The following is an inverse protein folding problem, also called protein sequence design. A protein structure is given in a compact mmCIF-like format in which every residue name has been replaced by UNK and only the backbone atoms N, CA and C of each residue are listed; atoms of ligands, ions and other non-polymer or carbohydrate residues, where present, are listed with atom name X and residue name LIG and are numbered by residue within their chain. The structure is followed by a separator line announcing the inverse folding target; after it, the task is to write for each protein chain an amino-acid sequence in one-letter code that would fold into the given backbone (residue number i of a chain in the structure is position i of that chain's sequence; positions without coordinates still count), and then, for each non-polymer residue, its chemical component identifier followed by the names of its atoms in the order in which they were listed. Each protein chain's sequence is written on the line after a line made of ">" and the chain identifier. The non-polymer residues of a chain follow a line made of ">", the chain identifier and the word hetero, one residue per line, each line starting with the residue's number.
data_IF_005344212472
#
_entry.id   IF_005344212472
#
_cell.length_a   1.000
_cell.length_b   1.000
_cell.length_c   1.000
_cell.angle_alpha   90.00
_cell.angle_beta   90.00
_cell.angle_gamma   90.00
#
_symmetry.space_group_name_H-M   'P 1'
#
loop_
_entity.id
_entity.type
_entity.pdbx_description
1 polymer ?
#
# COMPACT_ATOMS: atom_id res chain seq x y z
N UNK A 1 11.37 -13.30 -20.93
CA UNK A 1 10.05 -13.39 -21.87
C UNK A 1 10.03 -12.00 -21.71
N UNK A 2 9.13 -11.38 -22.85
CA UNK A 2 8.33 -10.02 -22.94
C UNK A 2 7.08 -10.43 -23.49
N UNK A 3 6.33 -9.23 -23.24
CA UNK A 3 4.74 -8.97 -22.66
C UNK A 3 4.25 -9.97 -24.44
N UNK A 4 4.89 -9.34 -25.77
CA UNK A 4 4.31 -10.04 -27.00
C UNK A 4 4.37 -11.46 -26.85
N UNK A 5 5.46 -11.96 -26.49
CA UNK A 5 5.44 -13.54 -26.22
C UNK A 5 5.09 -14.08 -25.09
N UNK A 6 4.53 -13.52 -24.19
CA UNK A 6 3.46 -13.74 -22.88
C UNK A 6 1.74 -14.08 -23.40
N UNK A 7 2.02 -13.25 -24.29
CA UNK A 7 0.32 -13.27 -25.03
C UNK A 7 0.54 -14.34 -25.83
N UNK A 8 1.54 -14.36 -26.80
CA UNK A 8 1.44 -15.24 -28.05
C UNK A 8 1.66 -16.89 -27.27
N UNK A 9 1.74 -17.21 -26.23
CA UNK A 9 2.14 -18.38 -25.37
C UNK A 9 0.46 -18.62 -25.25
N UNK A 10 0.09 -17.68 -23.58
CA UNK A 10 -1.75 -17.49 -24.06
C UNK A 10 -2.57 -17.71 -25.12
N UNK A 11 -2.26 -17.01 -25.86
CA UNK A 11 -3.27 -16.97 -27.54
C UNK A 11 -3.36 -18.58 -28.19
N UNK A 12 -1.49 -19.42 -28.07
CA UNK A 12 -1.60 -20.61 -28.57
C UNK A 12 -1.92 -21.74 -27.35
N UNK A 13 -2.27 -21.51 -26.28
CA UNK A 13 -3.08 -22.27 -25.40
C UNK A 13 -4.24 -22.34 -25.16
N UNK A 14 -5.15 -21.03 -25.29
CA UNK A 14 -6.54 -21.44 -25.76
C UNK A 14 -7.02 -21.47 -27.00
N UNK A 15 -6.23 -21.43 -28.08
CA UNK A 15 -6.71 -22.48 -29.21
C UNK A 15 -6.81 -23.75 -29.36
N UNK A 16 -5.79 -24.36 -28.31
CA UNK A 16 -5.03 -25.95 -27.98
C UNK A 16 -4.18 -26.30 -28.42
N UNK A 17 -3.62 -25.18 -29.17
CA UNK A 17 -1.84 -26.14 -29.33
C UNK A 17 -1.25 -26.17 -28.30
N UNK A 18 -1.26 -25.97 -27.12
CA UNK A 18 -0.85 -26.69 -25.95
C UNK A 18 -0.97 -26.34 -24.65
N UNK A 19 -0.62 -27.20 -24.02
CA UNK A 19 -1.44 -27.70 -22.98
C UNK A 19 -1.04 -26.77 -21.19
N UNK A 20 -0.35 -26.16 -22.11
CA UNK A 20 0.13 -24.63 -20.79
C UNK A 20 0.68 -23.72 -21.67
N UNK A 21 0.65 -22.55 -20.54
CA UNK A 21 1.53 -21.63 -21.31
C UNK A 21 2.48 -20.51 -20.08
N UNK A 22 3.22 -19.96 -20.20
CA UNK A 22 4.38 -19.32 -19.68
C UNK A 22 3.83 -17.59 -19.68
N UNK A 23 3.97 -16.91 -18.38
CA UNK A 23 4.17 -15.65 -18.71
C UNK A 23 5.53 -15.05 -18.17
N UNK A 24 6.37 -16.10 -17.75
CA UNK A 24 7.85 -15.28 -17.44
C UNK A 24 8.60 -16.57 -17.69
N UNK A 25 10.03 -15.96 -18.31
CA UNK A 25 11.22 -16.57 -18.00
C UNK A 25 11.57 -16.93 -16.12
N UNK A 26 12.27 -17.95 -15.61
CA UNK A 26 13.37 -18.06 -14.61
C UNK A 26 14.20 -16.93 -14.14
N UNK A 27 14.37 -16.59 -15.22
CA UNK A 27 15.55 -15.14 -15.40
C UNK A 27 14.85 -13.65 -14.86
N UNK A 28 13.46 -13.48 -15.32
CA UNK A 28 12.73 -12.49 -15.26
C UNK A 28 12.54 -11.86 -13.70
N UNK A 29 13.13 -10.55 -13.73
CA UNK A 29 12.44 -10.08 -11.82
C UNK A 29 11.14 -10.03 -11.84
N UNK A 30 10.56 -9.34 -10.71
CA UNK A 30 9.16 -9.77 -10.29
C UNK A 30 8.20 -8.82 -10.93
N UNK A 31 8.97 -7.28 -11.50
CA UNK A 31 8.38 -6.71 -11.90
C UNK A 31 7.90 -6.89 -13.41
N UNK A 32 9.08 -7.57 -13.88
CA UNK A 32 9.28 -8.01 -15.50
C UNK A 32 7.89 -9.39 -15.70
N UNK A 33 7.59 -10.38 -14.65
CA UNK A 33 6.74 -11.14 -14.29
C UNK A 33 5.88 -10.46 -14.40
N UNK A 34 5.32 -9.51 -13.20
CA UNK A 34 4.18 -8.68 -13.20
C UNK A 34 3.53 -7.74 -14.99
N UNK A 35 4.86 -7.39 -15.57
CA UNK A 35 4.49 -6.17 -16.89
C UNK A 35 3.89 -7.38 -18.08
N UNK A 36 4.53 -8.38 -17.74
CA UNK A 36 4.13 -9.72 -18.50
C UNK A 36 2.37 -10.15 -18.52
N UNK A 37 2.54 -10.51 -17.10
CA UNK A 37 1.15 -10.76 -16.90
C UNK A 37 -0.28 -9.64 -17.17
N UNK A 38 -0.01 -8.37 -16.78
CA UNK A 38 -0.39 -7.73 -17.54
C UNK A 38 -1.14 -7.40 -18.62
N UNK A 39 0.09 -7.89 -19.36
CA UNK A 39 -0.66 -7.93 -21.20
C UNK A 39 -1.06 -9.03 -21.31
N UNK A 40 -1.09 -10.27 -20.55
CA UNK A 40 -2.10 -11.23 -20.73
C UNK A 40 -3.28 -11.14 -20.58
N UNK A 41 -3.50 -10.28 -18.66
CA UNK A 41 -4.69 -10.14 -18.64
C UNK A 41 -5.86 -8.98 -20.00
N UNK A 42 -4.68 -8.22 -20.39
CA UNK A 42 -5.05 -7.10 -20.90
C UNK A 42 -5.33 -7.81 -22.44
N UNK A 43 -4.95 -8.34 -22.95
CA UNK A 43 -4.99 -9.03 -24.69
C UNK A 43 -6.48 -10.23 -24.05
N UNK A 44 -6.43 -10.52 -22.69
CA UNK A 44 -7.95 -11.63 -22.57
C UNK A 44 -9.24 -10.82 -22.39
N UNK A 45 -9.10 -9.49 -21.45
CA UNK A 45 -9.94 -8.27 -21.69
C UNK A 45 -10.51 -7.87 -22.35
N UNK A 46 -9.77 -7.19 -23.75
CA UNK A 46 -10.20 -6.40 -24.66
C UNK A 46 -10.63 -7.40 -25.75
N UNK A 47 -9.68 -8.36 -26.06
CA UNK A 47 -9.53 -8.91 -27.53
C UNK A 47 -10.20 -10.06 -27.63
N UNK A 48 -10.37 -10.79 -26.16
CA UNK A 48 -11.06 -12.14 -26.38
C UNK A 48 -12.41 -11.85 -25.55
N UNK A 49 -12.61 -10.95 -24.94
CA UNK A 49 -14.34 -10.71 -24.24
C UNK A 49 -14.25 -9.17 -24.24
N UNK A 50 -13.94 -8.17 -25.46
CA UNK A 50 -14.06 -6.88 -26.11
C UNK A 50 -14.42 -6.25 -25.16
N UNK A 51 -14.11 -6.15 -24.00
CA UNK A 51 -15.05 -5.40 -22.53
C UNK A 51 -14.00 -3.88 -22.62
N UNK A 52 -14.79 -3.21 -22.21
CA UNK A 52 -14.18 -1.61 -21.79
C UNK A 52 -13.63 -1.68 -20.36
N UNK A 53 -12.35 -0.43 -20.15
CA UNK A 53 -12.55 -0.65 -18.37
C UNK A 53 -13.07 -0.65 -17.73
N UNK A 54 -14.14 0.18 -17.60
CA UNK A 54 -15.15 0.05 -16.41
C UNK A 54 -16.03 -1.07 -16.45
N UNK A 55 -16.28 -2.17 -17.49
CA UNK A 55 -16.46 -3.89 -17.38
C UNK A 55 -15.86 -4.55 -16.94
N UNK A 56 -14.23 -4.10 -17.33
CA UNK A 56 -13.28 -4.78 -16.61
C UNK A 56 -13.60 -4.80 -15.18
N UNK A 57 -13.51 -4.02 -14.71
CA UNK A 57 -13.35 -2.80 -13.30
C UNK A 57 -14.82 -3.91 -11.95
N UNK A 58 -15.62 -3.80 -12.94
CA UNK A 58 -16.88 -4.07 -12.19
C UNK A 58 -17.51 -5.42 -12.25
N UNK A 59 -16.62 -5.83 -13.42
CA UNK A 59 -17.06 -7.60 -13.52
C UNK A 59 -15.70 -9.00 -13.68
N UNK A 60 -14.59 -8.02 -13.54
CA UNK A 60 -13.69 -9.21 -12.67
C UNK A 60 -13.71 -9.70 -11.35
N UNK A 61 -13.69 -10.89 -11.62
CA UNK A 61 -13.94 -12.09 -10.42
C UNK A 61 -12.81 -12.88 -10.23
N UNK A 62 -12.77 -13.83 -9.28
CA UNK A 62 -11.99 -14.89 -9.48
C UNK A 62 -12.63 -16.17 -10.63
N UNK A 63 -13.71 -16.43 -10.29
CA UNK A 63 -14.12 -17.48 -11.26
C UNK A 63 -14.10 -16.99 -12.99
N UNK A 64 -14.17 -15.56 -13.28
CA UNK A 64 -13.85 -15.08 -14.56
C UNK A 64 -12.24 -14.95 -14.67
N UNK A 65 -11.34 -15.35 -13.95
CA UNK A 65 -9.83 -15.75 -14.01
C UNK A 65 -9.72 -17.12 -14.21
N UNK A 66 -10.32 -17.79 -13.86
CA UNK A 66 -10.46 -19.27 -13.54
C UNK A 66 -11.12 -19.52 -15.02
N UNK A 67 -12.28 -19.25 -15.59
CA UNK A 67 -12.75 -19.78 -16.73
C UNK A 67 -12.15 -19.15 -17.93
N UNK A 68 -10.93 -17.84 -18.00
CA UNK A 68 -10.38 -17.17 -18.61
C UNK A 68 -8.84 -18.03 -18.57
N UNK A 69 -8.62 -18.82 -17.77
CA UNK A 69 -7.27 -19.97 -17.55
C UNK A 69 -6.00 -18.56 -17.17
N UNK A 70 -6.65 -17.53 -16.95
CA UNK A 70 -5.49 -16.46 -16.08
C UNK A 70 -4.96 -16.54 -15.27
N UNK A 71 -5.43 -17.96 -14.29
CA UNK A 71 -4.76 -18.49 -12.89
C UNK A 71 -2.99 -18.05 -13.56
N UNK A 72 -2.30 -18.33 -14.00
CA UNK A 72 -1.00 -18.53 -13.93
C UNK A 72 -0.73 -16.92 -14.17
N UNK A 73 -0.81 -15.52 -14.87
CA UNK A 73 -0.71 -14.53 -14.87
C UNK A 73 -1.03 -13.74 -13.34
N UNK A 74 -2.27 -14.54 -12.79
CA UNK A 74 -2.97 -13.61 -11.83
C UNK A 74 -1.73 -14.28 -10.49
N UNK A 75 -1.17 -14.94 -10.39
CA UNK A 75 -0.32 -15.53 -9.29
C UNK A 75 1.23 -14.78 -9.45
N UNK A 76 1.33 -13.82 -10.69
CA UNK A 76 2.71 -12.83 -10.56
C UNK A 76 2.34 -11.41 -10.67
N UNK A 77 0.97 -10.63 -9.92
CA UNK A 77 0.36 -9.80 -9.95
C UNK A 77 0.99 -9.22 -8.76
N UNK A 78 1.30 -8.47 -7.73
CA UNK A 78 1.95 -7.92 -7.25
C UNK A 78 0.82 -7.03 -6.22
N UNK A 79 -0.09 -7.37 -5.42
CA UNK A 79 -0.67 -6.55 -4.60
C UNK A 79 -0.19 -6.13 -4.09
N UNK A 80 -0.26 -4.76 -2.96
CA UNK A 80 0.29 -4.21 -2.25
C UNK A 80 -0.51 -4.44 -0.84
N UNK A 81 0.24 -5.02 0.36
CA UNK A 81 -0.30 -5.38 1.61
C UNK A 81 -1.39 -5.00 2.28
N UNK A 82 -2.09 -3.67 1.69
CA UNK A 82 -3.46 -3.18 2.20
C UNK A 82 -4.55 -3.86 1.57
N UNK A 83 -4.43 -4.29 0.23
CA UNK A 83 -4.94 -5.39 -0.63
C UNK A 83 -5.46 -6.55 -0.22
N UNK A 84 -6.24 -7.34 -0.33
CA UNK A 84 -6.63 -8.49 -0.25
C UNK A 84 -6.70 -9.37 -1.65
N UNK A 85 -5.82 -10.09 -2.13
CA UNK A 85 -5.53 -10.32 -3.48
C UNK A 85 -7.38 -11.06 -3.94
N UNK A 86 -8.06 -11.81 -3.26
CA UNK A 86 -8.75 -12.51 -3.53
C UNK A 86 -10.30 -11.49 -3.65
N UNK A 87 -10.31 -10.74 -2.68
CA UNK A 87 -11.05 -9.47 -2.78
C UNK A 87 -11.31 -7.89 -3.32
N UNK A 88 -10.30 -7.84 -3.58
CA UNK A 88 -9.81 -6.38 -4.38
C UNK A 88 -9.08 -6.40 -5.83
N UNK A 89 -9.99 -7.68 -6.81
CA UNK A 89 -9.56 -7.71 -7.87
C UNK A 89 -9.10 -6.49 -8.75
N UNK A 90 -10.35 -5.28 -8.77
CA UNK A 90 -10.75 -4.47 -9.25
C UNK A 90 -9.29 -3.48 -9.07
N UNK A 91 -8.33 -3.95 -8.83
CA UNK A 91 -7.07 -3.37 -8.85
C UNK A 91 -5.84 -3.93 -9.35
N UNK A 92 -6.39 -5.10 -10.54
CA UNK A 92 -5.63 -5.49 -11.86
C UNK A 92 -5.97 -4.44 -12.96
N UNK A 93 -7.64 -3.93 -12.72
CA UNK A 93 -7.99 -3.34 -13.70
C UNK A 93 -7.51 -1.41 -13.41
N UNK A 94 -7.09 -0.93 -12.61
CA UNK A 94 -6.76 -0.01 -12.38
C UNK A 94 -5.28 -0.06 -12.84
N UNK A 95 -4.52 -0.96 -12.62
CA UNK A 95 -2.99 -1.44 -13.49
C UNK A 95 -2.89 -1.02 -14.56
N UNK A 96 -4.01 -1.93 -15.11
CA UNK A 96 -4.10 -1.66 -16.95
C UNK A 96 -4.74 -0.19 -16.99
N UNK A 97 -5.23 0.23 -16.50
CA UNK A 97 -6.08 1.48 -17.27
C UNK A 97 -6.21 2.47 -15.61
N UNK A 98 -4.50 3.13 -15.59
CA UNK A 98 -4.23 4.00 -14.21
C UNK A 98 -4.99 5.56 -14.59
N UNK A 99 -5.55 5.44 -15.67
CA UNK A 99 -5.55 7.17 -16.43
C UNK A 99 -7.87 6.78 -16.21
N UNK A 100 -8.17 5.70 -16.26
CA UNK A 100 -9.20 5.64 -16.48
C UNK A 100 -9.96 5.17 -15.03
N UNK A 101 -9.24 4.13 -14.31
CA UNK A 101 -9.49 3.44 -13.17
C UNK A 101 -9.02 4.18 -11.52
N UNK A 102 -9.51 5.00 -11.01
CA UNK A 102 -8.52 5.66 -10.02
C UNK A 102 -8.25 4.42 -8.91
N UNK A 103 -6.96 4.05 -8.21
CA UNK A 103 -6.79 3.05 -6.82
C UNK A 103 -6.20 4.47 -5.81
N UNK A 104 -6.95 4.31 -4.79
CA UNK A 104 -6.37 5.42 -3.94
C UNK A 104 -5.48 4.57 -2.68
N UNK A 105 -4.42 4.55 -3.14
CA UNK A 105 -3.60 3.99 -1.85
C UNK A 105 -3.62 4.16 -0.29
N UNK A 106 -4.25 5.84 -0.46
CA UNK A 106 -4.04 6.07 1.08
C UNK A 106 -5.56 6.17 1.57
N UNK A 107 -6.73 5.45 0.77
CA UNK A 107 -7.95 5.66 1.38
C UNK A 107 -7.98 4.09 1.46
N UNK A 108 -7.32 3.13 1.15
CA UNK A 108 -7.35 1.90 1.53
C UNK A 108 -6.58 1.65 2.81
N UNK A 109 -5.54 2.46 2.96
CA UNK A 109 -4.55 2.24 4.04
C UNK A 109 -5.83 2.56 5.18
N UNK A 110 -6.51 3.62 4.94
CA UNK A 110 -7.01 4.68 6.22
C UNK A 110 -8.32 3.18 6.71
N UNK A 111 -9.26 2.82 5.53
CA UNK A 111 -10.01 1.96 5.36
C UNK A 111 -9.45 0.79 6.20
N UNK A 112 -8.33 -0.16 6.06
CA UNK A 112 -7.75 -0.98 6.81
C UNK A 112 -7.41 -0.65 8.32
N UNK A 113 -7.21 0.71 8.38
CA UNK A 113 -6.52 1.41 9.80
C UNK A 113 -8.14 1.39 10.63
N UNK A 114 -9.05 2.04 9.88
CA UNK A 114 -10.45 2.08 10.86
C UNK A 114 -10.60 0.98 11.37
N UNK A 115 -10.84 -0.09 10.47
CA UNK A 115 -10.92 -1.31 10.58
C UNK A 115 -10.36 -1.97 12.17
N UNK A 116 -9.45 -1.80 12.23
CA UNK A 116 -8.34 -1.67 13.51
C UNK A 116 -8.73 -1.34 14.53
N UNK A 117 -9.03 0.00 14.95
CA UNK A 117 -9.55 1.27 15.89
C UNK A 117 -10.83 0.38 16.04
N UNK A 118 -11.70 -0.15 15.08
CA UNK A 118 -13.15 0.11 15.79
C UNK A 118 -12.99 -1.60 15.96
N UNK A 119 -12.15 -2.16 16.20
CA UNK A 119 -11.94 -3.59 16.82
C UNK A 119 -12.63 -4.84 15.82
N UNK A 120 -12.80 -4.70 13.95
CA UNK A 120 -13.39 -5.13 13.83
C UNK A 120 -12.29 -6.10 13.11
N UNK A 121 -11.12 -5.86 12.82
CA UNK A 121 -9.71 -6.29 12.74
C UNK A 121 -8.95 -6.24 14.00
N UNK A 122 -8.14 -7.67 13.98
CA UNK A 122 -7.21 -8.48 15.07
C UNK A 122 -5.91 -7.36 15.23
N UNK A 123 -5.58 -7.37 14.00
CA UNK A 123 -3.95 -7.42 13.17
C UNK A 123 -4.37 -6.64 11.63
N UNK A 124 -2.75 -6.24 11.80
CA UNK A 124 -2.38 -5.24 10.60
C UNK A 124 -2.33 -6.67 9.57
N UNK A 125 -2.34 -6.60 8.15
CA UNK A 125 -2.41 -7.67 7.07
C UNK A 125 -0.52 -7.52 7.39
N UNK A 126 0.06 -8.45 6.77
CA UNK A 126 1.38 -9.10 6.74
C UNK A 126 2.27 -8.09 6.26
N UNK A 127 3.25 -7.58 6.67
CA UNK A 127 4.21 -6.50 5.91
C UNK A 127 3.54 -5.15 5.26
N UNK A 128 2.40 -5.08 6.40
CA UNK A 128 2.09 -3.48 5.88
C UNK A 128 2.55 -2.31 6.00
N UNK A 129 3.64 -2.61 7.36
CA UNK A 129 4.09 -0.99 7.40
C UNK A 129 5.86 -1.70 7.24
N UNK A 130 6.30 -2.65 6.42
CA UNK A 130 7.41 -3.04 6.52
C UNK A 130 7.99 -1.86 4.78
N UNK A 131 9.37 -1.69 4.83
CA UNK A 131 9.89 -1.17 3.60
C UNK A 131 9.52 0.50 3.79
N UNK A 132 9.48 1.38 2.48
CA UNK A 132 9.54 2.39 2.26
C UNK A 132 7.97 2.89 2.15
N UNK A 133 7.34 1.64 1.47
CA UNK A 133 5.81 1.32 1.23
C UNK A 133 5.14 1.40 2.48
N UNK A 134 5.59 0.64 3.80
CA UNK A 134 5.25 0.66 4.85
C UNK A 134 5.38 1.65 5.97
N UNK A 135 6.56 2.44 5.88
CA UNK A 135 6.56 3.68 6.14
C UNK A 135 5.70 5.10 5.78
N UNK A 136 5.59 4.67 4.70
CA UNK A 136 4.51 5.83 4.36
C UNK A 136 2.72 5.18 4.81
N UNK A 137 2.68 3.99 4.79
CA UNK A 137 1.05 3.76 5.56
C UNK A 137 1.40 3.99 7.08
N UNK A 138 2.64 3.81 7.71
CA UNK A 138 2.63 4.06 8.89
C UNK A 138 2.38 5.63 9.42
N UNK A 139 3.00 6.92 8.98
CA UNK A 139 2.80 8.09 8.95
C UNK A 139 1.21 8.54 8.17
N UNK A 140 0.66 7.94 7.00
CA UNK A 140 -0.76 7.98 7.01
C UNK A 140 -1.75 7.44 8.21
N UNK A 141 -1.29 6.67 8.76
CA UNK A 141 -2.43 6.04 9.71
C UNK A 141 -2.08 6.60 11.13
N UNK A 142 -0.90 7.38 11.48
CA UNK A 142 -0.59 8.31 12.43
C UNK A 142 -0.85 10.02 12.00
N UNK A 143 -0.97 10.42 10.95
CA UNK A 143 -1.32 11.40 10.99
C UNK A 143 -3.08 11.64 11.02
N UNK A 144 -3.36 10.28 10.45
CA UNK A 144 -5.09 10.43 10.34
C UNK A 144 -5.67 10.39 12.15
N UNK A 145 -4.86 9.31 12.77
CA UNK A 145 -5.44 9.61 14.14
C UNK A 145 -4.70 10.55 15.11
N UNK A 146 -3.54 11.24 14.63
CA UNK A 146 -3.50 12.54 15.49
C UNK A 146 -4.70 14.12 14.92
N UNK A 147 -5.19 13.97 13.75
CA UNK A 147 -6.39 14.77 13.44
C UNK A 147 -7.24 14.31 14.26
N UNK A 148 -7.58 13.31 14.01
CA UNK A 148 -8.85 12.50 15.02
C UNK A 148 -9.45 13.08 16.33
N UNK A 149 -8.05 12.79 17.00
CA UNK A 149 -7.72 13.10 18.33
C UNK A 149 -7.39 14.36 19.42
N UNK A 150 -6.64 14.81 18.41
CA UNK A 150 -5.85 16.33 18.42
C UNK A 150 -6.02 17.22 17.13
N UNK A 151 -7.08 17.62 16.74
CA UNK A 151 -7.67 18.31 15.90
C UNK A 151 -7.99 19.50 16.05
N UNK A 152 -7.72 20.07 17.77
CA UNK A 152 -7.54 21.13 18.65
C UNK A 152 -6.18 21.78 18.57
N UNK A 153 -5.41 21.12 18.52
CA UNK A 153 -4.37 21.26 18.42
C UNK A 153 -3.28 22.50 17.69
N UNK A 154 -2.53 23.17 17.97
CA UNK A 154 -1.39 24.08 16.49
C UNK A 154 -0.81 22.84 16.28
N UNK A 155 0.72 22.97 15.29
CA UNK A 155 1.51 22.06 14.83
C UNK A 155 2.49 22.31 16.12
N UNK A 156 2.29 23.72 17.23
CA UNK A 156 3.82 23.87 18.02
C UNK A 156 3.10 23.28 19.65
N UNK A 157 2.21 23.05 19.56
CA UNK A 157 1.12 22.19 20.83
C UNK A 157 1.42 20.21 20.35
N UNK A 158 1.21 20.48 19.12
CA UNK A 158 1.32 19.00 18.82
C UNK A 158 3.13 18.58 19.09
N UNK A 159 4.65 19.66 19.04
CA UNK A 159 5.40 19.24 18.89
C UNK A 159 5.19 19.28 20.55
N UNK A 160 5.07 20.14 20.97
CA UNK A 160 5.10 19.77 22.91
C UNK A 160 4.81 18.72 23.14
N UNK A 161 3.34 18.22 22.84
CA UNK A 161 2.60 16.75 23.38
C UNK A 161 3.48 15.80 22.75
N UNK A 162 4.28 15.70 21.64
CA UNK A 162 4.95 14.81 21.29
C UNK A 162 6.64 14.99 21.94
N UNK A 163 7.10 15.68 22.25
CA UNK A 163 8.11 15.83 23.47
C UNK A 163 8.21 15.11 24.93
N UNK A 164 6.58 15.41 25.08
CA UNK A 164 6.14 14.07 26.65
C UNK A 164 6.56 12.79 26.46
N UNK A 165 7.41 12.16 26.55
CA UNK A 165 7.81 10.63 25.59
C UNK A 165 6.51 10.07 26.38
N UNK A 166 5.69 9.94 27.61
CA UNK A 166 5.07 9.24 28.37
C UNK A 166 3.60 9.14 28.02
N UNK A 167 3.31 10.63 27.60
CA UNK A 167 2.08 11.12 27.26
C UNK A 167 1.97 10.81 24.98
N UNK A 168 3.42 10.53 24.83
CA UNK A 168 3.27 10.11 23.47
C UNK A 168 3.56 8.99 23.15
N UNK A 169 3.84 7.88 24.44
CA UNK A 169 3.78 6.61 23.84
C UNK A 169 2.15 6.06 24.44
N UNK A 170 1.57 6.92 25.20
CA UNK A 170 0.32 6.54 25.52
C UNK A 170 -0.67 6.00 24.10
N UNK A 171 -0.30 8.23 23.33
CA UNK A 171 -1.23 8.16 22.26
C UNK A 171 -0.66 7.14 21.45
N UNK A 172 0.22 6.98 21.35
CA UNK A 172 0.67 6.06 20.14
C UNK A 172 0.15 4.36 20.32
N UNK A 173 -0.12 3.87 21.87
CA UNK A 173 -0.32 2.55 22.42
C UNK A 173 -1.95 3.09 22.18
N UNK A 174 -2.85 4.25 22.15
CA UNK A 174 -3.94 3.95 21.57
C UNK A 174 -4.36 3.65 20.44
N UNK A 175 -3.54 4.36 19.29
CA UNK A 175 -3.12 4.44 18.28
C UNK A 175 -3.52 2.96 17.24
N UNK A 176 -2.74 2.21 18.31
CA UNK A 176 -2.28 0.86 18.33
C UNK A 176 -0.90 0.48 17.02
N UNK A 177 -0.58 1.75 17.27
CA UNK A 177 0.77 1.95 16.38
C UNK A 177 2.36 1.33 17.28
N UNK A 178 2.46 1.41 18.46
CA UNK A 178 3.48 1.41 19.25
C UNK A 178 4.42 0.36 18.48
N UNK A 179 4.02 -0.99 18.47
CA UNK A 179 4.95 -1.97 18.05
C UNK A 179 5.80 -1.24 16.65
N UNK A 180 5.09 -0.70 15.65
CA UNK A 180 5.69 -0.51 14.33
C UNK A 180 6.14 1.17 14.71
N UNK A 181 6.05 1.65 15.37
CA UNK A 181 6.77 3.52 15.50
C UNK A 181 8.02 2.95 16.36
N UNK A 182 7.95 2.01 17.17
CA UNK A 182 9.35 1.73 18.20
C UNK A 182 10.28 0.86 17.43
N UNK A 183 10.16 0.24 16.11
CA UNK A 183 11.41 -0.59 15.43
C UNK A 183 11.46 0.94 14.21
N UNK A 184 10.93 2.13 14.02
CA UNK A 184 11.47 2.79 12.97
C UNK A 184 11.76 4.03 13.85
N UNK A 185 11.14 4.31 14.41
CA UNK A 185 11.73 5.73 15.37
C UNK A 185 12.10 5.77 17.13
N UNK A 186 12.88 6.42 17.21
CA UNK A 186 13.32 6.57 18.78
C UNK A 186 12.09 7.30 19.68
N UNK A 187 11.94 8.10 19.38
CA UNK A 187 11.01 9.23 19.51
C UNK A 187 9.52 9.24 18.86
N UNK A 188 8.69 9.23 19.39
CA UNK A 188 7.64 10.20 18.52
C UNK A 188 7.15 11.11 17.81
N UNK A 189 8.16 12.50 18.31
CA UNK A 189 8.45 13.65 17.90
C UNK A 189 9.16 13.03 16.18
N UNK A 190 9.74 12.19 15.89
CA UNK A 190 10.13 12.38 14.84
C UNK A 190 9.71 11.78 13.82
N UNK A 191 8.44 10.90 14.07
CA UNK A 191 7.73 10.74 13.40
C UNK A 191 6.68 11.42 12.90
N UNK A 192 6.18 12.43 13.95
CA UNK A 192 5.31 13.81 13.79
C UNK A 192 6.12 14.42 12.75
N UNK A 193 7.41 14.53 12.73
CA UNK A 193 8.39 15.50 12.45
C UNK A 193 8.02 15.05 10.60
N UNK A 194 8.23 14.47 10.32
CA UNK A 194 8.62 13.28 9.57
C UNK A 194 7.01 13.42 8.29
N UNK A 195 6.15 13.19 9.00
CA UNK A 195 5.05 13.19 8.82
C UNK A 195 3.70 14.44 8.29
N UNK A 196 4.71 15.33 8.57
CA UNK A 196 4.14 16.89 8.77
C UNK A 196 4.48 17.66 6.93
N UNK A 197 3.47 18.34 6.53
CA UNK A 197 3.86 19.20 5.04
C UNK A 197 5.43 19.77 5.47
N UNK A 198 6.04 20.28 4.29
CA UNK A 198 7.36 20.40 4.62
C UNK A 198 7.39 21.68 5.14
N UNK A 199 6.56 22.62 4.84
CA UNK A 199 6.14 24.20 4.63
C UNK A 199 6.04 23.93 6.47
N UNK A 200 5.02 23.08 6.91
CA UNK A 200 5.03 23.04 8.70
C UNK A 200 6.41 22.81 9.59
N UNK A 201 7.05 21.41 8.84
CA UNK A 201 8.42 21.12 9.48
C UNK A 201 9.43 22.34 9.26
N UNK A 202 9.46 23.50 8.43
CA UNK A 202 10.58 24.51 8.24
C UNK A 202 10.32 25.53 9.02
N UNK A 203 8.88 25.82 9.47
CA UNK A 203 8.18 26.84 10.14
C UNK A 203 8.87 25.87 11.84
N UNK A 204 8.72 24.82 12.31
CA UNK A 204 8.63 24.60 13.65
C UNK A 204 10.35 23.82 13.65
N UNK A 205 11.03 23.96 12.66
CA UNK A 205 12.29 23.50 12.61
C UNK A 205 13.35 23.91 14.09
N UNK A 206 13.24 24.97 14.60
CA UNK A 206 13.98 25.15 15.62
C UNK A 206 13.51 24.56 16.64
N UNK A 207 11.96 23.95 17.10
CA UNK A 207 11.50 23.16 18.71
C UNK A 207 12.34 22.10 18.19
N UNK A 208 11.89 21.42 16.94
CA UNK A 208 12.57 20.27 16.63
C UNK A 208 14.17 19.66 16.77
N UNK A 209 14.87 21.22 16.73
CA UNK A 209 15.79 20.58 17.20
C UNK A 209 16.55 20.79 18.40
N UNK A 210 15.86 21.73 19.05
CA UNK A 210 16.20 22.24 20.36
C UNK A 210 15.60 20.61 21.64
N UNK A 211 14.42 19.88 20.89
CA UNK A 211 14.65 19.00 21.58
C UNK A 211 15.15 17.75 21.53
N UNK A 212 15.76 17.69 20.13
CA UNK A 212 17.01 16.52 19.83
C UNK A 212 18.46 16.99 20.77
N UNK A 213 18.80 17.98 20.12
CA UNK A 213 20.21 18.60 21.40
C UNK A 213 19.44 18.01 23.31
N UNK A 214 18.59 18.55 23.78
CA UNK A 214 18.00 18.48 24.75
C UNK A 214 17.94 16.98 25.27
N UNK A 215 17.84 16.03 24.33
CA UNK A 215 17.54 14.63 24.56
C UNK A 215 19.11 14.19 24.32
N UNK A 216 19.64 14.69 23.19
CA UNK A 216 21.17 14.30 23.45
C UNK A 216 22.41 14.45 24.83
N UNK A 217 21.60 15.43 25.17
CA UNK A 217 22.72 16.31 26.57
C UNK A 217 22.26 14.80 27.99
N UNK A 218 21.08 14.00 28.05
CA UNK A 218 20.36 12.77 28.87
C UNK A 218 21.02 11.86 28.68
N UNK A 219 21.40 11.34 27.42
CA UNK A 219 22.11 10.20 27.04
C UNK A 219 23.49 10.20 26.82
N UNK A 220 23.99 11.60 27.63
CA UNK A 220 25.67 11.06 27.64
C UNK A 220 25.73 10.97 29.42
#
# INVERSE_FOLDING_TARGET
>A
MNVYSAISEYEKYMLGHRNNYSVSSKKDNPQKKELNSLGVFRYAFEYVLGWTPEQIRDHISMELIEWLNLGRAYRKIIFPPELDPEKDLFYIAAKLYPNEIHYSRSEKILSVYQKILDKEKVKFPKNFFDGEDGLTALKICFIYYVKQKLCTLTNEELYKFFSDKPQADRFITEAKLKNHVSKQYTHAIDLLHESLPQKDRSELYYMYYKFRYEVSLVNK
#
